data_IF_047221214008
#
_entry.id   IF_047221214008
#
_cell.length_a   1.000
_cell.length_b   1.000
_cell.length_c   1.000
_cell.angle_alpha   90.00
_cell.angle_beta   90.00
_cell.angle_gamma   90.00
#
_symmetry.space_group_name_H-M   'P 1'
#
loop_
_entity.id
_entity.type
_entity.pdbx_description
1 polymer ?
#
# COMPACT_ATOMS: atom_id res chain seq x y z
N UNK A 1 7.90 2.29 13.54
CA UNK A 1 7.71 1.18 12.10
C UNK A 1 7.95 -0.68 13.19
N UNK A 2 7.03 -1.15 12.58
CA UNK A 2 6.57 -2.39 13.46
C UNK A 2 6.64 -3.83 13.12
N UNK A 3 8.26 -3.91 13.22
CA UNK A 3 8.52 -5.01 12.46
C UNK A 3 9.67 -5.33 14.05
N UNK A 4 9.28 -6.63 14.71
CA UNK A 4 9.73 -6.73 16.23
C UNK A 4 11.46 -7.36 15.85
N UNK A 5 11.41 -7.80 14.66
CA UNK A 5 12.39 -8.99 14.43
C UNK A 5 13.80 -8.90 13.67
N UNK A 6 13.77 -7.50 12.96
CA UNK A 6 14.70 -6.91 12.02
C UNK A 6 15.56 -5.51 12.61
N UNK A 7 16.41 -6.23 12.64
CA UNK A 7 17.93 -5.60 12.77
C UNK A 7 18.08 -4.50 11.71
N UNK A 8 17.25 -3.57 12.06
CA UNK A 8 17.61 -2.60 10.31
C UNK A 8 19.32 -2.08 10.50
N UNK A 9 20.00 -1.88 11.12
CA UNK A 9 21.53 -1.13 11.18
C UNK A 9 22.21 -2.08 11.00
N UNK A 10 22.18 -3.33 10.76
CA UNK A 10 22.82 -4.54 10.17
C UNK A 10 22.15 -4.47 8.50
N UNK A 11 20.90 -4.86 8.54
CA UNK A 11 20.24 -5.21 7.52
C UNK A 11 20.64 -4.10 6.31
N UNK A 12 20.38 -2.59 6.78
CA UNK A 12 21.02 -1.35 6.05
C UNK A 12 22.39 -1.37 5.51
N UNK A 13 23.18 -2.28 6.38
CA UNK A 13 24.85 -2.00 6.33
C UNK A 13 25.05 -3.53 5.36
N UNK A 14 24.43 -4.72 5.51
CA UNK A 14 25.14 -5.90 4.72
C UNK A 14 24.14 -5.72 3.44
N UNK A 15 22.60 -5.57 3.32
CA UNK A 15 22.19 -5.32 2.27
C UNK A 15 21.36 -4.11 1.66
N UNK A 16 22.24 -2.72 1.79
CA UNK A 16 21.64 -1.36 1.22
C UNK A 16 20.43 -1.36 0.82
N UNK A 17 20.43 -2.31 -0.77
CA UNK A 17 19.53 -1.65 -1.75
C UNK A 17 18.28 -2.68 -1.46
N UNK A 18 18.72 -4.19 -1.03
CA UNK A 18 16.93 -4.76 -0.31
C UNK A 18 16.56 -3.84 1.25
N UNK A 19 17.40 -2.91 1.70
CA UNK A 19 17.04 -2.57 2.90
C UNK A 19 16.22 -1.44 2.24
N UNK A 20 16.51 -0.50 1.11
CA UNK A 20 16.15 0.49 0.56
C UNK A 20 14.54 0.09 0.37
N UNK A 21 14.24 -1.32 -0.76
CA UNK A 21 12.80 -1.36 -0.98
C UNK A 21 12.28 -1.99 -0.24
N UNK A 22 12.79 -2.37 1.25
CA UNK A 22 11.86 -2.59 2.47
C UNK A 22 11.29 -1.53 3.14
N UNK A 23 12.33 -0.33 3.46
CA UNK A 23 12.01 0.83 3.91
C UNK A 23 10.83 1.14 3.22
N UNK A 24 10.84 1.45 2.00
CA UNK A 24 9.86 1.78 1.11
C UNK A 24 8.30 1.15 1.02
N UNK A 25 8.65 -0.03 1.14
CA UNK A 25 7.55 -0.44 1.64
C UNK A 25 7.11 -0.15 2.64
N UNK A 26 7.85 -0.54 3.72
CA UNK A 26 7.08 -0.69 4.78
C UNK A 26 6.21 1.32 5.54
N UNK A 27 7.28 2.46 4.64
CA UNK A 27 6.44 3.48 4.81
C UNK A 27 5.39 3.17 3.63
N UNK A 28 4.79 2.81 2.50
CA UNK A 28 3.49 3.05 1.79
C UNK A 28 2.71 1.96 2.81
N UNK A 29 3.08 1.26 3.60
CA UNK A 29 1.96 -0.14 4.42
C UNK A 29 1.47 0.57 5.43
N UNK A 30 2.28 1.09 6.38
CA UNK A 30 2.48 1.18 7.77
C UNK A 30 2.11 2.59 8.07
N UNK A 31 2.20 4.03 6.98
CA UNK A 31 2.31 5.27 6.81
C UNK A 31 3.89 6.12 6.87
N UNK A 32 4.06 7.10 6.44
CA UNK A 32 4.84 7.83 6.12
C UNK A 32 5.70 8.91 7.59
N UNK A 33 4.99 9.19 8.31
CA UNK A 33 5.47 9.70 9.77
C UNK A 33 5.93 11.07 9.29
N UNK A 34 5.20 11.55 8.59
CA UNK A 34 5.48 13.12 8.24
C UNK A 34 6.48 12.95 6.87
N UNK A 35 7.18 12.09 5.96
CA UNK A 35 8.06 12.06 5.45
C UNK A 35 7.34 11.94 4.08
N UNK A 36 8.07 12.38 2.98
CA UNK A 36 7.42 12.39 1.47
C UNK A 36 8.01 11.31 0.58
N UNK A 37 6.97 10.76 -0.15
CA UNK A 37 7.34 10.20 -1.22
C UNK A 37 8.14 10.54 -2.86
N UNK A 38 9.20 9.90 -2.85
CA UNK A 38 10.03 10.43 -4.34
C UNK A 38 9.29 9.91 -5.24
N UNK A 39 8.71 10.31 -6.00
CA UNK A 39 7.86 9.56 -7.27
C UNK A 39 8.55 8.61 -8.27
N UNK A 40 9.91 8.92 -8.42
CA UNK A 40 10.76 8.59 -8.90
C UNK A 40 11.39 7.46 -8.69
N UNK A 41 11.48 7.18 -7.69
CA UNK A 41 11.81 5.87 -6.89
C UNK A 41 10.77 5.08 -6.38
N UNK A 42 9.85 5.75 -5.99
CA UNK A 42 8.61 4.62 -6.18
C UNK A 42 8.19 4.12 -7.73
N UNK A 43 8.15 4.99 -8.94
CA UNK A 43 8.12 4.37 -10.21
C UNK A 43 9.23 2.66 -10.61
N UNK A 44 10.18 3.42 -9.85
CA UNK A 44 11.87 2.77 -10.02
C UNK A 44 11.90 1.37 -9.16
N UNK A 45 10.81 1.49 -8.03
CA UNK A 45 10.86 0.28 -7.23
C UNK A 45 9.64 -0.47 -7.24
N UNK A 46 8.74 0.30 -8.40
CA UNK A 46 7.65 -0.36 -8.18
C UNK A 46 7.38 -1.71 -8.56
N UNK A 47 8.04 -2.43 -9.43
CA UNK A 47 8.10 -4.05 -10.26
C UNK A 47 8.33 -5.14 -9.05
N UNK A 48 9.25 -4.32 -8.24
CA UNK A 48 9.88 -5.01 -6.87
C UNK A 48 8.92 -4.70 -5.75
N UNK A 49 8.45 -4.04 -5.22
CA UNK A 49 7.74 -3.64 -3.96
C UNK A 49 5.94 -4.12 -4.34
N UNK A 50 5.74 -3.95 -5.51
CA UNK A 50 4.21 -3.90 -5.45
C UNK A 50 3.72 -5.34 -5.24
N UNK A 51 3.99 -6.30 -4.96
CA UNK A 51 3.66 -7.73 -4.33
C UNK A 51 3.08 -7.65 -2.58
N UNK A 52 4.28 -7.09 -2.44
CA UNK A 52 3.98 -7.29 -0.92
C UNK A 52 3.49 -5.82 -0.43
N UNK A 53 2.87 -5.03 -1.20
CA UNK A 53 1.93 -3.94 -0.31
C UNK A 53 0.99 -4.56 -0.40
N UNK A 54 0.24 -3.85 0.87
CA UNK A 54 -1.29 -3.98 1.22
C UNK A 54 -2.51 -3.89 0.01
N UNK A 55 -3.12 -4.43 -0.32
CA UNK A 55 -4.12 -4.25 -1.30
C UNK A 55 -4.35 -2.54 -1.58
N UNK A 56 -4.79 -1.80 -0.99
CA UNK A 56 -5.55 -0.81 -0.56
C UNK A 56 -4.34 0.24 -0.35
N UNK A 57 -3.40 -0.01 -0.20
CA UNK A 57 -2.20 1.14 0.06
C UNK A 57 -1.50 0.73 -1.33
N UNK A 58 -1.70 -0.07 -2.15
CA UNK A 58 -1.42 -0.41 -3.20
C UNK A 58 -2.15 0.20 -4.63
N UNK A 59 -3.00 0.19 -4.11
CA UNK A 59 -4.67 1.65 -5.24
C UNK A 59 -4.29 2.78 -4.97
N UNK A 60 -3.86 3.12 -4.14
CA UNK A 60 -3.57 4.15 -3.62
C UNK A 60 -2.40 4.76 -4.37
N UNK A 61 -1.39 4.32 -4.47
CA UNK A 61 -0.41 4.44 -4.99
C UNK A 61 -0.76 4.48 -6.27
N UNK A 62 -1.22 3.64 -7.13
CA UNK A 62 -1.56 3.78 -8.09
C UNK A 62 -2.20 4.64 -8.87
N UNK A 63 -3.47 5.43 -8.46
CA UNK A 63 -3.91 6.42 -8.37
C UNK A 63 -2.65 7.51 -8.21
N UNK A 64 -1.91 7.96 -7.10
CA UNK A 64 -1.72 9.42 -7.10
C UNK A 64 0.10 9.15 -8.09
N UNK A 65 0.46 8.08 -8.80
CA UNK A 65 1.35 7.83 -9.46
C UNK A 65 1.17 7.71 -10.63
N UNK A 66 0.07 6.85 -11.50
CA UNK A 66 -0.59 6.80 -12.94
C UNK A 66 -2.04 7.27 -12.69
N UNK A 67 -2.38 7.94 -12.17
CA UNK A 67 -3.68 8.40 -12.43
C UNK A 67 -4.47 6.94 -12.46
N UNK A 68 -4.50 5.56 -11.95
CA UNK A 68 -5.41 4.62 -11.98
C UNK A 68 -6.82 4.92 -11.30
N UNK A 69 -8.09 4.59 -12.17
CA UNK A 69 -9.71 4.82 -11.34
C UNK A 69 -9.54 3.52 -10.01
N UNK A 70 -9.98 4.28 -8.86
CA UNK A 70 -10.10 3.01 -8.14
C UNK A 70 -11.35 1.97 -8.76
N UNK A 71 -10.37 0.56 -8.54
CA UNK A 71 -11.63 -0.59 -9.01
C UNK A 71 -11.97 -1.09 -7.41
N UNK A 72 -12.60 -1.34 -7.20
CA UNK A 72 -13.02 -2.14 -5.73
C UNK A 72 -12.31 -3.86 -6.60
N UNK A 73 -11.48 -4.72 -5.87
CA UNK A 73 -11.50 -5.70 -6.11
C UNK A 73 -12.96 -7.03 -5.94
N UNK A 74 -13.05 -7.65 -6.99
CA UNK A 74 -13.98 -8.52 -6.90
C UNK A 74 -14.29 -9.31 -5.89
N UNK A 75 -15.27 -9.54 -4.92
CA UNK A 75 -15.26 -10.55 -3.85
C UNK A 75 -15.42 -9.81 -2.41
N UNK A 76 -14.96 -8.58 -2.25
CA UNK A 76 -15.10 -7.51 -1.16
C UNK A 76 -16.06 -7.13 -0.79
N UNK A 77 -17.09 -7.55 0.27
CA UNK A 77 -17.96 -6.98 1.31
C UNK A 77 -18.15 -5.20 0.69
N UNK A 78 -19.44 -4.84 0.41
CA UNK A 78 -19.65 -3.80 0.29
C UNK A 78 -18.80 -2.70 1.35
N UNK A 79 -17.95 -1.51 0.69
CA UNK A 79 -17.26 -0.75 2.07
C UNK A 79 -18.36 0.35 1.94
N UNK A 80 -18.12 1.01 3.25
CA UNK A 80 -18.68 1.89 3.93
C UNK A 80 -19.67 3.02 2.73
N UNK A 81 -18.94 3.09 1.57
CA UNK A 81 -19.13 3.71 -0.03
C UNK A 81 -20.67 3.70 -0.71
N UNK A 82 -21.03 2.58 -0.24
CA UNK A 82 -22.09 1.56 -0.89
C UNK A 82 -22.80 1.34 0.13
N UNK A 83 -22.61 1.81 1.87
CA UNK A 83 -23.76 1.28 2.75
C UNK A 83 -25.39 1.75 2.70
N UNK A 84 -25.76 2.56 1.34
CA UNK A 84 -27.19 2.50 1.32
C UNK A 84 -27.35 1.75 -0.01
N UNK A 85 -26.87 0.94 -0.61
CA UNK A 85 -26.78 0.05 -1.66
C UNK A 85 -27.01 -1.34 -1.08
N UNK A 86 -26.25 -1.42 -0.11
CA UNK A 86 -26.36 -2.53 0.54
C UNK A 86 -27.36 -2.40 1.65
N UNK A 87 -27.67 -1.45 1.98
CA UNK A 87 -28.88 -1.59 3.26
C UNK A 87 -30.46 -1.80 2.84
N UNK A 88 -30.46 -1.19 1.23
CA UNK A 88 -31.50 -1.40 0.24
C UNK A 88 -32.10 -2.38 0.23
N UNK A 89 -30.64 -3.64 -0.53
CA UNK A 89 -31.01 -4.86 -0.56
C UNK A 89 -31.36 -5.97 0.04
N UNK A 90 -30.80 -5.46 1.78
CA UNK A 90 -31.14 -6.74 2.33
C UNK A 90 -32.01 -5.91 3.88
N UNK A 91 -32.87 -5.50 3.09
CA UNK A 91 -34.16 -4.42 3.85
C UNK A 91 -35.16 -4.10 3.32
N UNK A 92 -35.35 -4.77 1.89
CA UNK A 92 -36.56 -4.38 1.23
C UNK A 92 -36.93 -5.36 0.33
N UNK A 93 -36.79 -6.84 1.10
CA UNK A 93 -36.79 -8.01 0.33
C UNK A 93 -38.77 -8.38 0.70
#
# INVERSE_FOLDING_TARGET
>A
MINWSVDEKKFKKENPKEYRLWRLTQLINYGLDGEKLDEREVKRAWPKIKKGLDPDSRKTIEFFVWGKLWKKEPGLLADRSNFWQWYFKSHTS
#
